data_IF_782341204581
#
_entry.id   IF_782341204581
#
_cell.length_a   1.000
_cell.length_b   1.000
_cell.length_c   1.000
_cell.angle_alpha   90.00
_cell.angle_beta   90.00
_cell.angle_gamma   90.00
#
_symmetry.space_group_name_H-M   'P 1'
#
loop_
_entity.id
_entity.type
_entity.pdbx_description
1 polymer ?
#
# COMPACT_ATOMS: atom_id res chain seq x y z
N UNK A 1 -23.59 -11.83 -20.99
CA UNK A 1 -22.69 -12.35 -20.45
C UNK A 1 -22.35 -11.61 -20.34
N UNK A 2 -21.81 -11.45 -19.57
CA UNK A 2 -21.13 -10.67 -19.20
C UNK A 2 -20.41 -10.03 -19.09
N UNK A 3 -19.73 -9.95 -18.57
CA UNK A 3 -18.47 -9.15 -18.67
C UNK A 3 -17.64 -9.32 -17.78
N UNK A 4 -16.68 -9.99 -18.32
CA UNK A 4 -15.73 -10.61 -17.21
C UNK A 4 -14.18 -9.25 -17.41
N UNK A 5 -14.68 -8.38 -18.32
CA UNK A 5 -13.99 -7.33 -18.86
C UNK A 5 -13.56 -6.51 -17.25
N UNK A 6 -15.13 -5.85 -16.85
CA UNK A 6 -14.94 -5.39 -15.53
C UNK A 6 -14.32 -5.90 -14.39
N UNK A 7 -14.26 -7.53 -14.58
CA UNK A 7 -13.71 -8.00 -13.23
C UNK A 7 -11.89 -8.20 -13.64
N UNK A 8 -12.14 -8.33 -14.82
CA UNK A 8 -10.15 -8.47 -14.79
C UNK A 8 -10.08 -7.12 -14.59
N UNK A 9 -10.88 -5.82 -14.96
CA UNK A 9 -10.29 -4.95 -14.27
C UNK A 9 -9.87 -4.43 -13.39
N UNK A 10 -10.95 -5.01 -12.39
CA UNK A 10 -10.99 -4.84 -10.91
C UNK A 10 -9.58 -5.77 -10.24
N UNK A 11 -9.69 -6.51 -10.44
CA UNK A 11 -8.27 -7.94 -10.27
C UNK A 11 -7.33 -7.25 -10.40
N UNK A 12 -7.17 -6.47 -11.64
CA UNK A 12 -5.81 -6.34 -12.00
C UNK A 12 -5.12 -4.95 -10.81
N UNK A 13 -6.45 -3.89 -10.77
CA UNK A 13 -5.87 -2.92 -10.13
C UNK A 13 -5.46 -3.31 -8.39
N UNK A 14 -6.34 -4.69 -8.32
CA UNK A 14 -6.35 -4.89 -6.81
C UNK A 14 -4.89 -5.78 -6.55
N UNK A 15 -4.45 -6.67 -7.62
CA UNK A 15 -3.27 -7.00 -7.60
C UNK A 15 -2.15 -5.84 -7.82
N UNK A 16 -2.09 -4.97 -8.37
CA UNK A 16 -1.34 -4.12 -8.60
C UNK A 16 -0.97 -3.57 -7.39
N UNK A 17 -1.85 -2.95 -6.29
CA UNK A 17 -2.15 -2.16 -5.14
C UNK A 17 -1.52 -3.45 -4.16
N UNK A 18 -1.39 -4.71 -4.19
CA UNK A 18 -1.31 -5.79 -3.22
C UNK A 18 0.53 -5.66 -3.75
N UNK A 19 1.03 -5.46 -4.88
CA UNK A 19 2.06 -5.58 -5.30
C UNK A 19 2.97 -4.33 -4.79
N UNK A 20 2.26 -3.24 -4.87
CA UNK A 20 3.13 -1.86 -4.32
C UNK A 20 3.81 -1.84 -2.98
N UNK A 21 2.32 -2.73 -2.88
CA UNK A 21 1.93 -2.17 -0.95
C UNK A 21 2.72 -3.71 -0.20
N UNK A 22 2.68 -4.35 -0.64
CA UNK A 22 3.87 -5.95 -0.38
C UNK A 22 5.21 -5.18 -0.25
N UNK A 23 5.62 -4.30 -1.82
CA UNK A 23 7.35 -4.01 -2.04
C UNK A 23 7.59 -2.53 -0.83
N UNK A 24 6.91 -2.14 -0.88
CA UNK A 24 6.44 -0.77 0.26
C UNK A 24 6.41 -1.17 1.02
N UNK A 25 6.13 -2.11 2.13
CA UNK A 25 5.93 -2.70 3.24
C UNK A 25 7.34 -3.58 3.46
N UNK A 26 7.95 -3.76 2.55
CA UNK A 26 9.28 -4.70 2.68
C UNK A 26 10.10 -3.47 2.94
N UNK A 27 10.72 -2.45 2.23
CA UNK A 27 11.06 -1.87 2.52
C UNK A 27 10.96 -0.78 3.64
N UNK A 28 9.84 -0.72 4.29
CA UNK A 28 9.59 0.37 5.41
C UNK A 28 10.07 -0.78 6.70
N UNK A 29 10.20 -2.02 6.08
CA UNK A 29 10.18 -2.82 7.26
C UNK A 29 11.75 -2.90 7.63
N UNK A 30 12.48 -2.35 7.04
CA UNK A 30 13.84 -2.53 6.73
C UNK A 30 14.45 -1.07 7.34
N UNK A 31 13.41 -0.17 8.04
CA UNK A 31 13.65 1.21 7.73
C UNK A 31 14.30 0.96 9.76
N UNK A 32 14.89 1.66 10.24
CA UNK A 32 15.35 1.64 11.57
C UNK A 32 14.31 1.84 12.61
N UNK A 33 13.35 2.93 12.46
CA UNK A 33 12.91 3.43 13.52
C UNK A 33 11.30 3.94 12.68
N UNK A 34 10.09 3.38 13.97
CA UNK A 34 8.86 3.93 13.77
C UNK A 34 8.65 5.29 12.70
N UNK A 35 9.73 6.21 13.14
CA UNK A 35 9.46 7.61 12.39
C UNK A 35 10.04 7.30 11.18
N UNK A 36 10.95 7.06 10.75
CA UNK A 36 11.85 6.55 9.73
C UNK A 36 10.57 5.91 9.00
N UNK A 37 9.78 4.82 9.32
CA UNK A 37 9.10 4.15 8.33
C UNK A 37 7.47 5.13 8.01
N UNK A 38 7.53 5.69 9.03
CA UNK A 38 6.43 6.65 9.02
C UNK A 38 6.73 8.06 8.12
N UNK A 39 8.11 8.48 7.70
CA UNK A 39 8.05 9.94 6.95
C UNK A 39 7.84 8.88 5.59
N UNK A 40 8.34 7.52 5.21
CA UNK A 40 8.96 6.92 3.93
C UNK A 40 7.53 6.64 3.54
N UNK A 41 6.44 6.51 4.46
CA UNK A 41 4.98 6.24 3.43
C UNK A 41 4.50 7.75 3.89
N UNK A 42 4.44 8.42 4.77
CA UNK A 42 4.23 9.87 3.78
C UNK A 42 4.56 10.22 2.49
N UNK A 43 5.92 10.26 2.44
CA UNK A 43 6.06 10.29 1.02
C UNK A 43 5.56 9.60 -0.07
N UNK A 44 5.62 8.50 -0.36
CA UNK A 44 5.18 7.05 -0.93
C UNK A 44 3.95 7.70 -1.08
N UNK A 45 3.18 8.25 -0.10
CA UNK A 45 1.56 9.01 -0.13
C UNK A 45 1.84 9.52 -1.15
N UNK A 46 2.07 11.09 -1.17
CA UNK A 46 2.76 12.09 -1.73
C UNK A 46 3.11 12.02 -2.81
N UNK A 47 4.23 10.70 -3.51
CA UNK A 47 4.51 10.51 -4.75
C UNK A 47 3.28 9.73 -5.22
N UNK A 48 2.18 9.01 -4.61
CA UNK A 48 1.24 8.27 -5.45
C UNK A 48 0.34 9.73 -6.20
N UNK A 49 -0.04 10.83 -5.30
CA UNK A 49 -1.25 11.45 -5.00
C UNK A 49 -0.42 12.37 -6.30
N UNK A 50 0.59 12.93 -6.29
CA UNK A 50 1.17 13.50 -7.39
C UNK A 50 1.38 13.12 -8.60
N UNK A 51 1.50 11.72 -8.89
CA UNK A 51 1.72 11.05 -9.97
C UNK A 51 0.17 10.93 -10.61
N UNK A 52 -0.24 10.53 -9.59
CA UNK A 52 -2.13 10.05 -10.40
C UNK A 52 -2.32 11.38 -10.70
N UNK A 53 -2.37 12.59 -10.02
CA UNK A 53 -2.61 14.16 -10.76
C UNK A 53 -2.07 14.03 -12.20
N UNK A 54 -1.02 13.81 -12.08
CA UNK A 54 -0.11 14.48 -13.31
C UNK A 54 -0.44 13.61 -14.51
N UNK A 55 -1.25 12.33 -14.51
CA UNK A 55 -1.56 11.65 -15.32
C UNK A 55 -3.17 11.85 -15.23
N UNK A 56 -3.57 12.83 -15.32
CA UNK A 56 -5.41 13.23 -15.65
C UNK A 56 -6.16 12.99 -14.29
N UNK A 57 -5.86 12.19 -13.23
CA UNK A 57 -6.71 12.00 -11.65
C UNK A 57 -7.27 13.28 -11.36
N UNK A 58 -8.56 13.74 -10.74
CA UNK A 58 -8.94 14.54 -9.95
C UNK A 58 -8.42 14.06 -8.50
N UNK A 59 -8.15 15.60 -7.77
CA UNK A 59 -7.36 15.42 -6.44
C UNK A 59 -7.92 14.35 -5.51
N UNK A 60 -9.14 14.23 -5.71
CA UNK A 60 -9.87 13.77 -4.70
C UNK A 60 -9.74 11.79 -4.91
N UNK A 61 -10.08 11.84 -6.17
CA UNK A 61 -9.50 10.43 -6.64
C UNK A 61 -8.23 9.76 -6.09
N UNK A 62 -7.41 10.83 -6.89
CA UNK A 62 -6.03 10.58 -6.62
C UNK A 62 -5.44 10.44 -5.03
N UNK A 63 -6.02 11.14 -3.98
CA UNK A 63 -5.86 10.80 -2.56
C UNK A 63 -6.88 9.25 -2.19
N UNK A 64 -7.57 9.55 -2.38
CA UNK A 64 -8.17 8.29 -2.31
C UNK A 64 -7.42 6.84 -2.74
N UNK A 65 -7.14 7.36 -4.20
CA UNK A 65 -5.78 5.77 -4.58
C UNK A 65 -5.10 5.82 -3.51
N UNK A 66 -4.04 6.63 -3.45
CA UNK A 66 -3.15 6.33 -2.50
C UNK A 66 -3.29 6.16 -1.11
N UNK A 67 -4.34 6.56 -0.40
CA UNK A 67 -4.82 6.21 0.96
C UNK A 67 -4.94 4.66 1.06
N UNK A 68 -5.60 4.48 -0.16
CA UNK A 68 -5.72 2.83 -0.29
C UNK A 68 -4.87 2.30 -0.41
N UNK A 69 -3.76 2.61 -1.69
CA UNK A 69 -2.33 2.04 -1.53
C UNK A 69 -1.70 1.58 0.13
N UNK A 70 -1.41 3.19 0.61
CA UNK A 70 -0.62 3.70 1.93
C UNK A 70 -1.65 2.49 3.00
N UNK A 71 -2.84 2.31 3.38
CA UNK A 71 -3.37 1.85 4.11
C UNK A 71 -2.75 0.38 3.87
N UNK A 72 -2.92 -0.20 2.69
CA UNK A 72 -2.54 -1.47 2.84
C UNK A 72 -1.52 -2.13 2.90
N UNK A 73 -0.05 -1.12 2.51
CA UNK A 73 0.94 -1.21 2.76
C UNK A 73 1.26 -1.35 4.52
N UNK A 74 0.77 -0.59 5.07
CA UNK A 74 0.28 -0.80 6.97
C UNK A 74 0.44 -1.64 7.16
N UNK A 75 -0.82 -2.66 6.60
CA UNK A 75 -1.03 -3.67 6.99
C UNK A 75 -0.43 -4.68 6.73
N UNK A 76 -0.05 -4.53 5.85
CA UNK A 76 1.54 -5.08 5.62
C UNK A 76 2.60 -5.41 6.12
N UNK A 77 2.96 -4.37 6.87
CA UNK A 77 4.38 -3.80 7.23
C UNK A 77 3.83 -4.40 8.89
N UNK A 78 2.41 -4.12 8.85
CA UNK A 78 2.04 -4.68 10.78
C UNK A 78 2.50 -6.21 11.06
N UNK A 79 2.15 -7.04 9.71
CA UNK A 79 2.54 -8.16 10.10
C UNK A 79 3.82 -8.76 9.79
N UNK A 80 4.60 -8.00 8.95
CA UNK A 80 6.04 -8.26 8.59
C UNK A 80 6.63 -7.78 10.12
N UNK A 81 6.20 -6.70 10.85
CA UNK A 81 7.35 -6.29 11.97
C UNK A 81 7.16 -7.53 13.01
N UNK A 82 5.50 -7.69 13.03
CA UNK A 82 5.34 -8.85 14.27
C UNK A 82 5.76 -10.43 14.11
N UNK A 83 6.19 -10.30 13.03
CA UNK A 83 6.45 -11.57 12.62
C UNK A 83 8.14 -11.45 12.85
N UNK A 84 8.78 -10.28 12.42
CA UNK A 84 10.10 -10.37 12.83
C UNK A 84 10.56 -10.09 14.23
N UNK A 85 9.57 -9.39 14.96
CA UNK A 85 9.49 -9.16 16.50
C UNK A 85 9.29 -11.10 17.11
N UNK A 86 9.21 -11.86 16.59
CA UNK A 86 8.60 -12.98 17.30
C UNK A 86 7.89 -13.65 17.82
N UNK A 87 6.82 -12.43 17.82
CA UNK A 87 5.53 -12.70 17.70
C UNK A 87 4.19 -13.62 17.43
N UNK A 88 4.18 -14.81 17.78
CA UNK A 88 3.26 -15.20 17.39
C UNK A 88 1.98 -15.30 17.09
N UNK A 89 1.53 -15.09 15.66
CA UNK A 89 0.22 -14.56 15.71
C UNK A 89 -0.93 -16.15 16.31
N UNK A 90 -1.86 -15.50 16.65
CA UNK A 90 -2.87 -16.62 17.16
C UNK A 90 -2.27 -17.16 18.03
N UNK A 91 -1.44 -17.14 19.04
CA UNK A 91 -0.82 -17.59 19.94
C UNK A 91 -1.46 -16.75 20.98
N UNK A 92 -2.07 -17.73 21.82
CA UNK A 92 -2.28 -16.81 22.86
C UNK A 92 -1.04 -16.32 24.12
#
# INVERSE_FOLDING_TARGET
MLLPMTDDFTDNLTNKIVAWATETARYAAALPSKERRDCYLSERHRELVTGAMAEGTAEPDAVALADACVNAARRILTEFLAHRAGVPKGRA
#
